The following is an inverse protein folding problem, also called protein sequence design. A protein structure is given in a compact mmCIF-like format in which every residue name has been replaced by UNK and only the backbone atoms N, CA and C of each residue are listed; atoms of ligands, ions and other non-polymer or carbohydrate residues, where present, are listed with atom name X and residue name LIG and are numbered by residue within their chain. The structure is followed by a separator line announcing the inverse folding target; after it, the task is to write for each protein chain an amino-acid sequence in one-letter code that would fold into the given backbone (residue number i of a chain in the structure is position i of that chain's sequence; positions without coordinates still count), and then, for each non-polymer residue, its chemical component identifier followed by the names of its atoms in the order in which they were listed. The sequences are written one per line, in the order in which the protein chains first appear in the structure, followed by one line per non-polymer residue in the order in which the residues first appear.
data_IF_018091651727
#
_entry.id   IF_018091651727
#
_cell.length_a   1.000
_cell.length_b   1.000
_cell.length_c   1.000
_cell.angle_alpha   90.00
_cell.angle_beta   90.00
_cell.angle_gamma   90.00
#
_symmetry.space_group_name_H-M   'P 1'
#
loop_
_entity.id
_entity.type
_entity.pdbx_description
1 polymer ?
#
# COMPACT_ATOMS: atom_id res chain seq x y z
N UNK A 1 -0.92 25.90 16.24
CA UNK A 1 -0.92 24.44 15.23
C UNK A 1 0.37 24.32 14.71
N UNK A 2 1.13 23.16 14.84
CA UNK A 2 2.16 23.01 14.44
C UNK A 2 1.91 21.17 13.60
N UNK A 3 1.32 21.47 12.34
CA UNK A 3 1.23 20.54 11.37
C UNK A 3 2.94 19.99 11.76
N UNK A 4 2.96 18.75 11.76
CA UNK A 4 5.16 17.58 11.73
C UNK A 4 4.70 17.96 10.18
N UNK A 5 5.06 18.08 9.20
CA UNK A 5 5.34 17.89 8.19
C UNK A 5 6.16 17.27 7.73
N UNK A 6 7.29 16.70 8.72
CA UNK A 6 8.49 15.80 8.59
C UNK A 6 8.29 14.23 8.50
N UNK A 7 8.56 13.73 7.43
CA UNK A 7 7.99 12.48 7.11
C UNK A 7 8.09 11.54 8.02
N UNK A 8 9.37 11.09 8.23
CA UNK A 8 10.03 10.16 9.59
C UNK A 8 9.94 10.85 11.12
N UNK A 9 9.47 10.52 11.80
CA UNK A 9 9.38 11.03 13.63
C UNK A 9 10.90 10.95 13.94
N UNK A 10 11.79 11.65 14.64
CA UNK A 10 12.91 12.15 15.09
C UNK A 10 12.83 10.83 16.43
N UNK A 11 11.93 10.52 17.27
CA UNK A 11 11.85 9.30 17.96
C UNK A 11 10.63 8.12 17.87
N UNK A 12 11.10 6.93 17.83
CA UNK A 12 10.01 6.09 17.81
C UNK A 12 9.10 6.12 18.53
N UNK A 13 7.60 6.18 18.09
CA UNK A 13 6.45 6.42 18.85
C UNK A 13 5.72 4.88 19.77
N UNK A 14 5.07 5.37 20.79
CA UNK A 14 4.73 4.05 20.97
C UNK A 14 3.55 4.07 20.27
N UNK A 15 3.06 2.65 20.02
CA UNK A 15 1.77 2.36 19.61
C UNK A 15 1.09 1.89 20.76
N UNK A 16 -0.20 1.74 20.64
CA UNK A 16 -1.62 1.40 21.42
C UNK A 16 -1.13 -0.09 21.12
N UNK A 17 -0.94 -1.17 22.38
CA UNK A 17 -1.56 -2.29 22.21
C UNK A 17 -2.86 -2.99 22.03
N UNK A 18 -3.94 -1.96 22.44
CA UNK A 18 -5.20 -2.48 21.97
C UNK A 18 -6.56 -1.07 21.84
N UNK A 19 -7.70 -0.90 21.68
CA UNK A 19 -8.57 -0.28 21.40
C UNK A 19 -8.96 0.41 22.72
N UNK A 20 -8.95 -0.78 23.56
CA UNK A 20 -8.71 -0.28 24.86
C UNK A 20 -8.38 0.78 25.52
N UNK A 21 -7.06 0.65 24.88
CA UNK A 21 -6.25 1.92 25.76
C UNK A 21 -6.28 3.55 25.31
N UNK A 22 -7.25 3.39 24.01
CA UNK A 22 -7.60 4.60 23.51
C UNK A 22 -8.84 5.14 24.41
N UNK A 23 -8.79 6.37 24.37
CA UNK A 23 -10.53 7.27 24.29
C UNK A 23 -11.32 6.97 23.44
N UNK A 24 -12.58 6.03 24.27
CA UNK A 24 -13.52 5.83 22.60
C UNK A 24 -12.67 4.35 21.73
N UNK A 25 -11.65 4.00 22.05
CA UNK A 25 -11.15 3.04 21.29
C UNK A 25 -12.29 2.16 20.69
N UNK A 26 -12.87 1.48 21.82
CA UNK A 26 -14.00 0.57 20.97
C UNK A 26 -14.65 1.02 20.21
N UNK A 27 -15.58 2.15 20.56
CA UNK A 27 -16.47 2.83 19.30
C UNK A 27 -15.95 3.07 17.99
N UNK A 28 -14.49 3.25 17.91
CA UNK A 28 -14.03 3.72 16.73
C UNK A 28 -13.70 2.08 16.22
N UNK A 29 -12.87 0.88 16.85
CA UNK A 29 -13.12 -0.14 16.28
C UNK A 29 -14.68 -0.37 15.33
N UNK A 30 -15.49 -0.98 16.54
CA UNK A 30 -16.90 -0.59 15.98
C UNK A 30 -16.96 -0.10 14.81
N UNK A 31 -17.17 0.94 14.77
CA UNK A 31 -17.09 2.12 13.82
C UNK A 31 -16.56 1.66 12.36
N UNK A 32 -15.23 1.37 12.68
CA UNK A 32 -14.41 0.92 11.12
C UNK A 32 -15.04 -0.57 10.79
N UNK A 33 -15.93 -1.52 11.80
CA UNK A 33 -15.61 -3.13 11.78
C UNK A 33 -17.31 -2.99 10.53
N UNK A 34 -18.44 -1.80 10.81
CA UNK A 34 -19.19 -1.97 10.32
C UNK A 34 -18.81 -0.89 8.88
N UNK A 35 -17.89 -0.12 8.66
CA UNK A 35 -17.71 0.56 7.52
C UNK A 35 -16.44 -0.53 6.87
N UNK A 36 -15.40 -1.53 7.10
CA UNK A 36 -15.06 -2.27 6.30
C UNK A 36 -16.01 -3.93 6.18
N UNK A 37 -17.29 -3.93 6.73
CA UNK A 37 -17.45 -5.18 6.30
C UNK A 37 -18.60 -5.01 5.14
N UNK A 38 -18.78 -4.09 4.13
CA UNK A 38 -19.02 -4.48 3.03
C UNK A 38 -17.82 -5.07 1.91
N UNK A 39 -16.67 -4.56 2.05
CA UNK A 39 -15.47 -5.21 1.51
C UNK A 39 -15.01 -6.13 1.88
N UNK A 40 -15.29 -6.81 2.78
CA UNK A 40 -14.68 -8.34 2.86
C UNK A 40 -15.09 -9.41 2.03
N UNK A 41 -16.40 -9.03 1.21
CA UNK A 41 -16.79 -10.05 0.19
C UNK A 41 -15.97 -10.35 -1.15
N UNK A 42 -15.47 -8.78 -1.21
CA UNK A 42 -14.42 -8.27 -2.50
C UNK A 42 -12.94 -8.95 -2.24
N UNK A 43 -12.56 -9.54 -1.28
CA UNK A 43 -11.42 -10.26 -1.01
C UNK A 43 -11.75 -11.51 -1.17
N UNK A 44 -10.71 -11.59 -2.82
CA UNK A 44 -10.76 -13.15 -2.90
C UNK A 44 -9.48 -13.57 -2.95
N UNK A 45 -8.62 -13.19 -2.45
CA UNK A 45 -7.31 -14.19 -2.18
C UNK A 45 -7.50 -14.77 -0.91
N UNK A 46 -6.68 -15.27 -0.82
CA UNK A 46 -6.22 -16.56 0.54
C UNK A 46 -5.55 -16.17 2.10
N UNK A 47 -4.37 -14.70 1.59
CA UNK A 47 -3.99 -14.85 2.59
C UNK A 47 -3.64 -13.18 3.04
N UNK A 48 -4.39 -13.00 4.46
CA UNK A 48 -4.65 -11.43 5.10
C UNK A 48 -3.57 -11.23 5.78
N UNK A 49 -3.53 -9.90 5.80
CA UNK A 49 -2.11 -9.16 6.45
C UNK A 49 -3.14 -8.23 7.35
N UNK A 50 -2.70 -8.23 8.37
CA UNK A 50 -2.69 -7.27 9.71
C UNK A 50 -2.53 -6.69 10.39
N UNK A 51 -1.75 -5.45 10.16
CA UNK A 51 0.09 -4.78 10.39
C UNK A 51 -0.40 -4.22 12.00
N UNK A 52 -0.13 -4.34 12.65
CA UNK A 52 -0.62 -3.70 14.25
C UNK A 52 -1.25 -3.55 14.89
N UNK A 53 -1.66 -3.99 16.33
CA UNK A 53 -1.85 -4.66 17.43
C UNK A 53 -3.67 -4.08 16.88
N UNK A 54 -3.79 -2.59 16.72
CA UNK A 54 -4.82 -2.43 16.35
C UNK A 54 -5.51 -2.60 15.19
N UNK A 55 -4.93 -3.06 14.35
CA UNK A 55 -5.57 -3.76 12.92
C UNK A 55 -6.32 -5.30 13.35
N UNK A 56 -5.49 -6.24 14.49
CA UNK A 56 -5.65 -7.61 14.69
C UNK A 56 -7.37 -7.67 15.30
N UNK A 57 -7.25 -6.34 16.33
CA UNK A 57 -8.63 -6.79 17.12
C UNK A 57 -9.90 -5.91 15.92
N UNK A 58 -9.84 -5.49 15.14
CA UNK A 58 -10.92 -5.25 14.04
C UNK A 58 -10.84 -6.81 13.64
N UNK A 59 -12.26 -7.16 14.12
CA UNK A 59 -12.82 -8.44 13.72
C UNK A 59 -13.33 -8.33 11.88
N UNK A 60 -12.62 -9.53 10.92
CA UNK A 60 -13.20 -9.73 9.86
C UNK A 60 -13.09 -11.27 9.87
N UNK A 61 -14.70 -11.02 9.59
CA UNK A 61 -15.23 -12.49 9.41
C UNK A 61 -15.10 -13.13 7.68
N UNK A 62 -13.75 -13.88 8.01
CA UNK A 62 -13.28 -14.48 6.45
C UNK A 62 -13.13 -15.64 6.86
N UNK A 63 -14.20 -16.69 6.44
CA UNK A 63 -14.04 -17.89 7.05
C UNK A 63 -13.09 -18.66 6.17
N UNK A 64 -12.51 -19.49 6.73
CA UNK A 64 -11.52 -20.37 5.38
C UNK A 64 -10.53 -19.13 4.98
N UNK A 65 -9.46 -18.38 5.14
CA UNK A 65 -8.46 -17.36 5.14
C UNK A 65 -7.58 -17.46 6.09
N UNK A 66 -6.55 -17.37 5.89
CA UNK A 66 -5.51 -17.29 6.46
C UNK A 66 -4.78 -15.93 6.93
N UNK A 67 -4.79 -15.70 8.18
CA UNK A 67 -5.11 -14.49 8.40
C UNK A 67 -3.19 -14.20 9.52
N UNK A 68 -2.25 -13.28 8.59
CA UNK A 68 -1.24 -12.99 8.77
C UNK A 68 -0.90 -11.80 10.38
N UNK A 69 -1.21 -11.83 11.35
CA UNK A 69 -0.91 -10.74 12.47
C UNK A 69 0.51 -10.58 12.55
N UNK A 70 1.16 -9.08 12.30
CA UNK A 70 2.35 -8.79 12.64
C UNK A 70 2.12 -7.56 13.17
N UNK A 71 2.98 -7.62 14.70
CA UNK A 71 3.09 -6.78 15.55
C UNK A 71 4.74 -6.53 15.86
N UNK A 72 5.01 -5.37 16.05
CA UNK A 72 6.25 -5.04 17.04
C UNK A 72 6.54 -5.59 18.96
N UNK A 73 5.19 -5.60 19.13
CA UNK A 73 4.78 -6.27 20.68
C UNK A 73 3.57 -7.11 20.67
N UNK A 74 3.64 -8.14 21.35
CA UNK A 74 2.89 -9.46 21.39
C UNK A 74 2.65 -9.10 22.72
N UNK A 75 0.91 -9.13 22.82
CA UNK A 75 0.44 -8.99 24.23
C UNK A 75 -0.24 -10.15 24.09
N UNK A 76 -0.86 -10.49 25.37
CA UNK A 76 -1.87 -11.53 26.06
C UNK A 76 -2.92 -11.31 24.60
N UNK A 77 -3.88 -10.33 24.64
CA UNK A 77 -4.83 -10.00 24.15
C UNK A 77 -4.68 -10.60 22.97
N UNK A 78 -3.72 -10.53 22.10
CA UNK A 78 -3.58 -10.83 20.38
C UNK A 78 -3.08 -12.04 20.40
N UNK A 79 -2.55 -12.68 21.10
CA UNK A 79 -2.71 -14.14 21.35
C UNK A 79 -3.98 -14.89 21.50
N UNK A 80 -4.63 -14.17 22.47
CA UNK A 80 -6.22 -14.51 22.74
C UNK A 80 -7.29 -14.48 21.46
N UNK A 81 -6.93 -13.41 20.47
CA UNK A 81 -7.84 -13.28 19.21
C UNK A 81 -7.17 -14.35 18.03
N UNK A 82 -6.23 -15.32 18.33
CA UNK A 82 -5.90 -15.60 16.77
C UNK A 82 -6.85 -17.28 17.38
N UNK A 83 -6.96 -17.78 15.74
CA UNK A 83 -8.02 -18.19 15.09
C UNK A 83 -6.95 -20.04 15.39
N UNK A 84 -7.45 -20.95 14.83
CA UNK A 84 -6.57 -22.07 14.36
C UNK A 84 -5.64 -21.72 12.93
N UNK A 85 -6.35 -20.83 11.81
CA UNK A 85 -5.65 -20.65 10.56
C UNK A 85 -5.00 -19.34 10.86
N UNK A 86 -4.88 -18.67 11.94
CA UNK A 86 -4.03 -17.73 12.23
C UNK A 86 -2.43 -17.84 12.53
N UNK A 87 -1.53 -16.68 11.46
CA UNK A 87 -0.33 -16.78 12.39
C UNK A 87 -0.12 -15.09 13.26
N UNK A 88 1.05 -15.21 14.02
CA UNK A 88 1.09 -14.33 14.83
C UNK A 88 2.55 -14.21 14.84
N UNK A 89 3.14 -12.81 14.03
CA UNK A 89 4.55 -12.95 13.92
C UNK A 89 4.90 -11.31 14.50
N UNK A 90 6.05 -11.51 15.48
CA UNK A 90 6.88 -10.41 16.15
C UNK A 90 7.78 -9.90 15.12
N UNK A 91 7.58 -8.77 14.74
CA UNK A 91 8.30 -7.94 13.65
C UNK A 91 8.46 -6.58 13.38
N UNK A 92 8.87 -5.78 12.84
CA UNK A 92 9.45 -4.40 12.90
C UNK A 92 7.55 -3.90 11.16
N UNK A 93 7.32 -2.96 11.61
CA UNK A 93 6.23 -2.76 10.70
C UNK A 93 7.17 -2.36 9.26
N UNK A 94 8.16 -1.67 9.34
CA UNK A 94 9.24 -1.37 8.18
C UNK A 94 9.36 -1.89 7.75
N UNK A 95 10.06 -3.28 8.21
CA UNK A 95 10.60 -4.34 7.31
C UNK A 95 10.06 -6.17 7.96
N UNK A 96 9.26 -6.17 7.05
CA UNK A 96 7.62 -7.57 6.92
C UNK A 96 8.36 -8.67 6.49
N UNK A 97 8.77 -9.73 7.85
CA UNK A 97 9.41 -11.73 7.13
C UNK A 97 8.40 -11.93 6.50
N UNK A 98 7.95 -11.41 5.12
CA UNK A 98 6.85 -11.76 4.29
C UNK A 98 7.17 -12.04 2.51
N UNK A 99 6.74 -13.20 2.27
CA UNK A 99 7.51 -12.98 0.15
C UNK A 99 6.58 -12.01 -0.22
N UNK A 100 7.21 -11.09 -0.99
CA UNK A 100 6.18 -10.55 -2.25
C UNK A 100 5.53 -10.78 -2.97
N UNK A 101 4.70 -10.02 -2.99
CA UNK A 101 3.15 -10.29 -3.72
C UNK A 101 2.47 -11.60 -3.13
N UNK A 102 2.88 -12.00 -2.12
CA UNK A 102 1.64 -13.18 -1.91
C UNK A 102 0.36 -13.33 -0.75
N UNK A 103 0.34 -11.54 -0.47
CA UNK A 103 -0.65 -10.84 -0.01
C UNK A 103 -1.78 -10.31 -0.44
N UNK A 104 -3.00 -10.77 -0.16
CA UNK A 104 -4.26 -10.73 -1.03
C UNK A 104 -4.76 -9.27 -0.76
N UNK A 105 -5.07 -8.89 1.01
CA UNK A 105 -5.46 -7.76 1.21
C UNK A 105 -4.68 -7.49 2.49
N UNK A 106 -4.37 -6.46 2.82
CA UNK A 106 -3.56 -5.77 4.00
C UNK A 106 -4.58 -4.99 4.58
N UNK A 107 -4.37 -5.12 6.20
CA UNK A 107 -5.52 -3.91 7.38
C UNK A 107 -4.72 -3.20 7.97
N UNK A 108 -4.31 -1.69 7.75
CA UNK A 108 -3.15 -0.94 8.15
C UNK A 108 -4.55 0.11 9.20
N UNK A 109 -5.14 -0.36 10.38
CA UNK A 109 -5.44 0.44 11.30
C UNK A 109 -5.04 1.24 11.95
N UNK A 110 -5.27 2.84 11.74
CA UNK A 110 -4.45 3.66 12.43
C UNK A 110 -3.05 3.79 12.80
N UNK A 111 -2.54 2.69 12.34
CA UNK A 111 -0.87 1.99 12.51
C UNK A 111 -0.34 3.33 11.90
N UNK A 112 -0.39 3.87 10.92
CA UNK A 112 0.11 4.86 10.46
C UNK A 112 0.01 6.19 11.08
N UNK A 113 -0.75 6.41 11.90
CA UNK A 113 -0.96 7.57 13.21
C UNK A 113 0.53 7.26 14.29
N UNK A 114 0.60 6.25 14.83
CA UNK A 114 1.46 5.81 15.56
C UNK A 114 3.09 5.64 14.82
N UNK A 115 3.06 5.55 13.60
CA UNK A 115 4.60 4.81 12.92
C UNK A 115 5.38 5.85 13.35
N UNK A 116 6.69 5.43 13.23
CA UNK A 116 7.98 6.67 13.31
C UNK A 116 8.40 6.86 11.85
N UNK A 117 8.14 5.89 10.73
CA UNK A 117 8.68 6.28 9.27
C UNK A 117 7.33 5.15 8.16
N UNK A 118 6.37 5.99 8.06
CA UNK A 118 4.87 5.72 7.54
C UNK A 118 5.27 5.37 5.99
N UNK A 119 6.27 5.74 5.48
CA UNK A 119 6.53 6.25 4.34
C UNK A 119 7.28 4.55 3.82
N UNK A 120 7.86 4.17 4.87
CA UNK A 120 8.78 2.99 5.02
C UNK A 120 7.48 1.78 4.99
N UNK A 121 7.05 2.38 5.85
CA UNK A 121 5.76 0.54 6.21
C UNK A 121 5.02 0.99 5.11
N UNK A 122 4.64 1.90 4.19
CA UNK A 122 3.62 1.50 2.89
C UNK A 122 4.11 1.05 2.18
N UNK A 123 5.67 1.40 1.64
CA UNK A 123 6.68 0.87 0.83
C UNK A 123 7.04 -0.92 1.34
N UNK A 124 7.02 -1.43 2.43
CA UNK A 124 6.83 -2.96 3.12
C UNK A 124 5.32 -3.41 2.38
N UNK A 125 4.55 -2.87 2.44
CA UNK A 125 3.06 -3.29 2.12
C UNK A 125 2.75 -3.34 0.45
N UNK A 126 2.97 -1.96 0.17
CA UNK A 126 3.68 -2.44 -1.59
C UNK A 126 3.77 -3.45 -2.01
N UNK A 127 5.47 -4.19 -1.32
CA UNK A 127 6.19 -5.30 -1.57
C UNK A 127 5.65 -6.54 -1.72
N UNK A 128 4.97 -6.49 -0.28
CA UNK A 128 4.06 -7.75 -0.20
C UNK A 128 3.04 -8.19 -0.37
N UNK A 129 2.10 -6.87 -0.46
CA UNK A 129 0.56 -6.99 -1.79
C UNK A 129 0.97 -7.87 -2.92
N UNK A 130 -0.05 -8.95 -3.20
CA UNK A 130 -0.19 -8.73 -5.00
C UNK A 130 -0.09 -8.25 -5.69
N UNK A 131 -0.18 -8.22 -6.91
CA UNK A 131 -0.93 -7.31 -7.84
C UNK A 131 -2.94 -7.20 -7.67
N UNK A 132 -2.96 -6.17 -7.95
CA UNK A 132 -4.66 -6.40 -7.39
C UNK A 132 -5.09 -6.49 -5.92
N UNK A 133 -3.90 -6.58 -5.20
CA UNK A 133 -4.47 -6.52 -3.92
C UNK A 133 -5.14 -5.74 -3.01
N UNK A 134 -5.76 -5.42 -1.90
CA UNK A 134 -6.20 -5.19 -1.59
C UNK A 134 -5.68 -4.01 -0.08
N UNK A 135 -6.01 -2.56 0.00
CA UNK A 135 -5.74 -2.16 0.96
C UNK A 135 -6.53 -1.45 2.19
N UNK A 136 -6.56 -1.49 2.95
CA UNK A 136 -7.40 -1.05 3.77
C UNK A 136 -6.96 -0.16 5.02
N UNK A 137 -6.94 1.03 4.88
CA UNK A 137 -5.95 2.02 5.54
C UNK A 137 -7.40 2.92 5.85
N UNK A 138 -7.07 3.07 7.99
CA UNK A 138 -7.32 3.83 8.40
C UNK A 138 -6.14 4.80 9.12
N UNK A 139 -7.19 6.64 9.34
CA UNK A 139 -6.49 7.31 9.93
C UNK A 139 -7.23 8.34 10.49
N UNK A 140 -6.55 8.52 11.79
CA UNK A 140 -7.55 9.88 12.39
C UNK A 140 -7.55 10.90 11.23
N UNK A 141 -8.70 11.60 11.77
CA UNK A 141 -9.29 12.82 10.47
C UNK A 141 -8.50 14.25 11.03
N UNK A 142 -7.31 14.76 10.63
CA UNK A 142 -7.10 16.07 11.09
C UNK A 142 -7.99 17.11 10.91
N UNK A 143 -9.22 17.08 10.51
CA UNK A 143 -10.37 18.32 10.51
C UNK A 143 -11.17 17.98 11.62
N UNK A 144 -10.96 16.57 12.34
CA UNK A 144 -12.11 16.24 13.82
C UNK A 144 -11.63 17.05 14.62
N UNK A 145 -11.75 17.23 15.79
CA UNK A 145 -11.73 17.80 17.06
C UNK A 145 -10.19 17.51 18.06
N UNK A 146 -9.70 15.93 16.87
CA UNK A 146 -8.63 15.24 17.48
C UNK A 146 -7.35 16.31 16.97
N UNK A 147 -7.51 17.47 16.24
CA UNK A 147 -6.42 18.08 15.83
C UNK A 147 -5.80 18.94 17.17
N UNK A 148 -6.59 19.13 17.53
CA UNK A 148 -6.18 20.19 19.34
C UNK A 148 -5.41 19.39 20.05
N UNK A 149 -5.08 17.57 20.18
CA UNK A 149 -4.58 16.96 20.83
C UNK A 149 -3.94 16.12 20.36
N UNK A 150 -2.61 16.31 21.38
CA UNK A 150 -0.93 15.51 20.68
C UNK A 150 -0.79 14.21 21.27
N UNK A 151 -1.48 14.32 21.83
CA UNK A 151 -1.37 12.66 22.63
C UNK A 151 -3.32 11.44 22.43
N UNK A 152 -3.36 10.81 21.98
CA UNK A 152 -4.54 10.11 22.53
C UNK A 152 -4.38 9.20 23.45
N UNK A 153 -5.44 9.19 25.02
CA UNK A 153 -4.98 8.94 25.94
C UNK A 153 -3.23 9.13 26.53
N UNK A 154 -2.78 7.73 27.11
CA UNK A 154 -0.93 8.07 27.04
C UNK A 154 -0.25 8.17 25.84
N UNK A 155 -0.37 7.68 24.45
CA UNK A 155 -0.12 7.43 22.94
C UNK A 155 0.48 9.00 22.72
N UNK A 156 1.69 9.53 21.54
CA UNK A 156 1.60 10.59 21.35
C UNK A 156 0.92 9.96 19.76
N UNK A 157 0.85 10.63 18.83
CA UNK A 157 -0.03 10.56 17.83
C UNK A 157 0.54 11.61 16.56
N UNK A 158 0.26 10.85 15.04
CA UNK A 158 0.79 11.82 14.06
C UNK A 158 -0.63 12.05 13.34
N UNK A 159 -1.10 13.04 12.89
CA UNK A 159 -1.97 13.44 12.18
C UNK A 159 -1.39 13.94 10.72
N UNK A 160 -2.16 12.84 9.75
CA UNK A 160 -1.88 13.20 8.28
C UNK A 160 -2.95 13.96 7.63
N UNK A 161 -2.89 15.02 6.85
CA UNK A 161 -3.93 15.11 5.50
C UNK A 161 -3.96 14.34 4.90
N UNK A 162 -5.48 14.24 4.43
CA UNK A 162 -5.58 13.02 3.91
C UNK A 162 -5.25 13.01 2.19
N UNK A 163 -5.27 14.02 1.86
CA UNK A 163 -4.70 14.28 0.71
C UNK A 163 -2.51 13.95 0.08
N UNK A 164 -1.98 14.23 1.34
CA UNK A 164 -0.83 13.82 1.07
C UNK A 164 -0.73 11.79 1.62
N UNK A 165 -1.77 11.49 2.35
CA UNK A 165 -1.84 10.29 1.87
C UNK A 165 -2.02 9.06 0.73
N UNK A 166 -3.14 10.57 -0.11
CA UNK A 166 -3.95 9.98 -1.30
C UNK A 166 -2.34 9.74 -2.28
N UNK A 167 -1.55 11.48 -2.07
CA UNK A 167 -0.38 11.04 -2.58
C UNK A 167 0.54 9.92 -2.51
N UNK A 168 1.08 10.05 -1.43
CA UNK A 168 1.88 8.64 -0.88
C UNK A 168 1.22 7.54 -1.61
N UNK A 169 -0.04 7.32 -1.55
CA UNK A 169 -0.58 5.88 -2.64
C UNK A 169 -0.40 5.89 -3.88
N UNK A 170 -0.77 7.22 -4.18
CA UNK A 170 -0.45 7.30 -6.01
C UNK A 170 1.06 7.22 -6.56
N UNK A 171 2.13 7.20 -5.31
CA UNK A 171 3.36 7.19 -6.24
C UNK A 171 3.88 5.64 -5.85
N UNK A 172 2.70 5.12 -4.91
CA UNK A 172 3.74 3.57 -4.87
C UNK A 172 2.67 2.90 -5.84
N UNK A 173 1.78 3.94 -6.74
CA UNK A 173 0.81 2.80 -7.83
C UNK A 173 -0.31 2.26 -6.71
N UNK A 174 -1.18 2.70 -5.93
CA UNK A 174 -2.21 2.37 -5.41
C UNK A 174 -3.14 3.21 -5.81
N UNK A 175 -4.55 2.77 -6.32
CA UNK A 175 -5.87 3.57 -7.39
C UNK A 175 -6.64 3.60 -5.81
N UNK A 176 -7.09 5.12 -5.39
CA UNK A 176 -8.14 5.08 -4.48
C UNK A 176 -9.71 4.32 -5.21
N UNK A 177 -10.45 3.36 -4.59
CA UNK A 177 -11.36 2.95 -4.56
C UNK A 177 -12.85 3.82 -4.35
N UNK A 178 -12.13 3.74 -2.78
CA UNK A 178 -13.32 4.36 -2.12
C UNK A 178 -12.34 5.18 -0.59
N UNK A 179 -12.76 6.65 -0.58
CA UNK A 179 -12.35 7.50 0.52
C UNK A 179 -14.16 8.05 1.89
N UNK A 180 -14.50 6.94 2.87
CA UNK A 180 -14.97 8.19 3.53
C UNK A 180 -15.13 8.57 4.85
N UNK A 181 -15.28 9.32 5.64
CA UNK A 181 -15.27 9.56 7.07
C UNK A 181 -16.23 8.38 7.58
N UNK A 182 -16.06 8.52 9.39
CA UNK A 182 -16.40 7.54 9.68
C UNK A 182 -16.57 8.31 11.24
N UNK A 183 -17.90 8.28 11.57
CA UNK A 183 -18.69 8.80 12.64
C UNK A 183 -18.75 7.51 13.76
N UNK A 184 -18.37 8.18 15.04
CA UNK A 184 -18.74 7.32 16.07
C UNK A 184 -20.28 7.65 16.32
N UNK A 185 -20.88 6.67 16.98
CA UNK A 185 -21.98 6.50 17.37
C UNK A 185 -22.96 7.11 16.69
N UNK A 186 -24.65 6.35 16.24
CA UNK A 186 -25.14 7.05 14.99
C UNK A 186 -25.02 8.55 14.70
N UNK A 187 -24.23 9.25 14.75
CA UNK A 187 -24.26 10.26 13.90
C UNK A 187 -23.55 10.16 12.63
N UNK A 188 -23.94 11.22 11.61
CA UNK A 188 -23.89 11.05 10.29
C UNK A 188 -22.74 11.79 10.02
N UNK A 189 -21.98 10.84 9.05
CA UNK A 189 -20.79 11.25 8.56
C UNK A 189 -20.42 12.29 8.17
N UNK A 190 -19.42 13.28 8.56
CA UNK A 190 -18.88 14.68 8.04
C UNK A 190 -17.92 14.64 8.12
N UNK A 191 -17.35 16.05 7.88
CA UNK A 191 -15.81 16.22 7.35
C UNK A 191 -15.22 16.24 8.87
N UNK A 192 -15.27 16.77 9.72
CA UNK A 192 -15.48 16.60 10.75
C UNK A 192 -15.45 15.50 11.97
N UNK A 193 -15.96 14.10 11.34
CA UNK A 193 -15.90 12.94 11.67
C UNK A 193 -14.27 12.36 12.25
N UNK A 194 -14.31 11.55 13.22
CA UNK A 194 -12.92 11.34 13.76
C UNK A 194 -11.96 10.70 12.93
N UNK A 195 -12.67 9.78 12.11
CA UNK A 195 -11.79 8.87 11.53
C UNK A 195 -11.68 9.23 10.26
N UNK A 196 -10.73 9.12 9.30
CA UNK A 196 -11.39 8.75 7.69
C UNK A 196 -10.57 6.82 7.55
N UNK A 197 -11.64 6.79 6.71
CA UNK A 197 -11.15 5.23 5.90
C UNK A 197 -10.56 5.47 4.08
N UNK A 198 -9.58 4.63 3.78
CA UNK A 198 -9.01 5.20 2.61
C UNK A 198 -9.34 3.58 2.23
N UNK A 199 -9.91 2.85 1.13
CA UNK A 199 -9.84 1.90 0.61
C UNK A 199 -9.38 2.05 -0.97
N UNK A 200 -7.75 1.72 -1.02
CA UNK A 200 -7.07 1.02 -2.28
C UNK A 200 -6.86 -0.31 -2.74
N UNK A 201 -6.70 0.01 -3.90
CA UNK A 201 -5.88 -1.66 -4.28
C UNK A 201 -4.67 -1.38 -5.30
N UNK A 202 -3.35 -1.97 -4.96
CA UNK A 202 -2.54 -2.01 -5.95
C UNK A 202 -2.71 -2.35 -7.26
N UNK A 203 -2.24 -1.28 -8.44
CA UNK A 203 -1.69 -1.65 -9.86
C UNK A 203 -1.51 -2.59 -10.03
N UNK A 204 -1.77 -3.51 -11.42
CA UNK A 204 -1.43 -4.20 -11.99
C UNK A 204 -0.46 -3.13 -12.84
N UNK A 205 0.98 -3.44 -13.51
CA UNK A 205 1.59 -2.43 -13.91
C UNK A 205 1.77 -3.60 -15.15
N UNK A 206 1.68 -3.60 -16.28
CA UNK A 206 2.05 -4.51 -17.16
C UNK A 206 3.41 -4.37 -17.78
N UNK A 207 3.80 -4.92 -17.65
CA UNK A 207 5.38 -4.86 -18.77
C UNK A 207 4.85 -4.59 -20.19
N UNK A 208 4.21 -3.62 -20.64
CA UNK A 208 4.06 -3.12 -22.16
C UNK A 208 5.63 -2.97 -22.75
N UNK A 209 6.37 -3.84 -23.59
CA UNK A 209 7.52 -3.21 -24.56
C UNK A 209 6.63 -2.29 -25.23
N UNK A 210 7.66 -0.63 -24.88
CA UNK A 210 6.73 -0.01 -25.96
C UNK A 210 7.27 -0.47 -27.35
N UNK A 211 6.57 -1.10 -28.33
CA UNK A 211 7.02 -1.39 -29.58
C UNK A 211 6.58 -0.19 -30.37
N UNK A 212 6.39 0.99 -29.52
CA UNK A 212 6.15 1.96 -30.43
C UNK A 212 7.72 2.84 -30.93
N UNK A 213 8.19 2.69 -29.94
CA UNK A 213 9.95 3.37 -29.80
C UNK A 213 10.84 2.25 -30.44
N UNK A 214 10.82 0.95 -30.89
CA UNK A 214 11.13 -0.19 -31.86
C UNK A 214 11.09 0.24 -33.48
N UNK A 215 9.46 0.87 -33.65
CA UNK A 215 9.25 0.60 -34.69
C UNK A 215 9.82 1.75 -35.08
N UNK A 216 10.49 2.79 -34.81
CA UNK A 216 11.09 3.85 -35.44
C UNK A 216 12.52 4.30 -35.31
N UNK A 217 13.44 2.94 -35.45
CA UNK A 217 14.72 2.47 -35.17
C UNK A 217 15.48 0.95 -36.47
N UNK A 218 14.27 1.02 -37.18
CA UNK A 218 14.64 -0.15 -38.19
C UNK A 218 15.73 0.45 -38.87
N UNK A 219 17.24 -0.03 -38.74
CA UNK A 219 18.02 0.69 -39.32
C UNK A 219 18.10 0.55 -40.96
N UNK A 220 18.10 1.47 -42.00
CA UNK A 220 18.12 1.59 -43.14
C UNK A 220 18.81 0.45 -43.68
N UNK A 221 19.31 -0.63 -43.90
CA UNK A 221 19.98 -1.53 -44.47
C UNK A 221 20.19 -0.90 -46.08
N UNK A 222 20.91 -0.34 -46.28
CA UNK A 222 21.39 0.02 -47.60
C UNK A 222 21.36 -1.46 -48.24
N UNK A 223 20.94 -1.03 -49.38
CA UNK A 223 20.21 -2.69 -50.36
C UNK A 223 22.10 -2.86 -50.85
N UNK A 224 22.53 -4.03 -51.00
CA UNK A 224 23.75 -5.02 -51.55
C UNK A 224 23.90 -4.62 -52.35
N UNK A 225 22.41 -4.17 -53.56
CA UNK A 225 22.84 -4.01 -55.15
C UNK A 225 23.99 -2.81 -55.01
N UNK A 226 23.65 -1.83 -54.24
CA UNK A 226 25.13 -0.41 -54.27
C UNK A 226 26.39 -0.57 -53.77
N UNK A 227 26.77 -1.76 -53.34
CA UNK A 227 27.96 -1.97 -53.15
C UNK A 227 28.54 -2.72 -53.93
N UNK A 228 27.91 -3.34 -55.30
CA UNK A 228 28.83 -3.81 -55.73
C UNK A 228 28.58 -3.09 -57.39
N UNK A 229 28.90 -1.66 -57.49
CA UNK A 229 29.10 -0.72 -58.61
C UNK A 229 30.15 -0.20 -58.95
N UNK A 230 31.47 -1.19 -58.40
CA UNK A 230 32.46 -0.34 -59.15
C UNK A 230 33.24 -1.04 -60.54
N UNK A 231 33.00 -0.49 -61.30
CA UNK A 231 33.53 -0.52 -62.69
C UNK A 231 34.15 -1.50 -63.37
N UNK A 232 34.04 -2.49 -63.85
CA UNK A 232 34.75 -3.42 -64.41
C UNK A 232 35.69 -2.93 -65.68
N UNK A 233 36.95 -2.69 -65.65
CA UNK A 233 38.24 -1.78 -66.61
C UNK A 233 37.52 -2.73 -67.83
N UNK A 234 37.49 -2.03 -68.88
CA UNK A 234 37.51 -2.50 -70.10
C UNK A 234 38.67 -3.33 -70.31
N UNK A 235 38.93 -4.65 -70.86
CA UNK A 235 40.27 -5.12 -70.99
C UNK A 235 39.72 -4.75 -72.67
N UNK A 236 40.42 -4.07 -73.36
CA UNK A 236 40.64 -3.86 -75.04
C UNK A 236 40.99 -5.23 -74.87
N UNK A 237 40.41 -5.65 -76.71
CA UNK A 237 40.73 -7.18 -77.31
C UNK A 237 41.48 -6.46 -78.35
N UNK A 238 42.71 -6.79 -78.47
CA UNK A 238 43.87 -6.63 -79.39
C UNK A 238 43.59 -7.23 -80.60
N UNK A 239 43.76 -6.84 -81.89
CA UNK A 239 43.10 -7.27 -83.40
C UNK A 239 44.67 -7.82 -83.41
N UNK A 240 44.56 -9.04 -83.45
CA UNK A 240 45.32 -10.02 -84.17
C UNK A 240 45.09 -10.08 -85.88
N UNK A 241 46.70 -9.57 -86.18
CA UNK A 241 46.97 -9.38 -87.51
C UNK A 241 48.12 -10.54 -88.13
N UNK A 242 47.55 -11.24 -89.07
CA UNK A 242 48.23 -12.12 -89.70
C UNK A 242 48.99 -13.53 -89.00
#
# INVERSE_FOLDING_TARGET
MIINWQAKAKHPLSSPISWQQLPQGEAYCNALQKALSPWLSKILGYQILKLGALSAEVITELPMRHQILVSEKISPNLTALLTANDTLLQAKSTALPLVQKEISACFLINTLNFAQDPHQILREIHRVLEDDGWLFLSLFNPLSPLIFKRKLGNFPFRQYPTWRIIDWLALLHFDIVERKNIAIKHQHATMFSPLTLIIAQKRHTPLTLNTEKERSKTPTFLQPAEAFQEEMPDYHRSPHAK
#
